data_IF_317375152306
#
_entry.id   IF_317375152306
#
_cell.length_a   1.000
_cell.length_b   1.000
_cell.length_c   1.000
_cell.angle_alpha   90.00
_cell.angle_beta   90.00
_cell.angle_gamma   90.00
#
_symmetry.space_group_name_H-M   'P 1'
#
loop_
_entity.id
_entity.type
_entity.pdbx_description
1 polymer ?
#
# COMPACT_ATOMS: atom_id res chain seq x y z
N UNK A 1 -34.50 -8.05 -19.37
CA UNK A 1 -33.83 -7.34 -20.40
C UNK A 1 -32.85 -7.82 -20.66
N UNK A 2 -32.95 -7.97 -22.04
CA UNK A 2 -31.84 -8.51 -22.65
C UNK A 2 -30.65 -6.72 -23.14
N UNK A 3 -29.31 -7.52 -22.78
CA UNK A 3 -28.44 -6.64 -23.60
C UNK A 3 -28.27 -5.13 -23.76
N UNK A 4 -27.16 -4.70 -23.84
CA UNK A 4 -26.45 -3.20 -24.47
C UNK A 4 -25.27 -2.88 -24.63
N UNK A 5 -24.30 -3.60 -24.79
CA UNK A 5 -23.11 -2.73 -25.78
C UNK A 5 -21.84 -3.22 -25.32
N UNK A 6 -21.15 -4.23 -24.30
CA UNK A 6 -19.63 -4.37 -24.05
C UNK A 6 -19.31 -5.12 -24.76
N UNK A 7 -18.50 -4.16 -25.77
CA UNK A 7 -17.53 -4.56 -27.17
C UNK A 7 -16.29 -4.86 -26.34
N UNK A 8 -15.99 -6.25 -25.84
CA UNK A 8 -15.00 -6.71 -25.12
C UNK A 8 -13.26 -6.16 -25.82
N UNK A 9 -12.77 -5.44 -25.08
CA UNK A 9 -11.61 -5.16 -24.90
C UNK A 9 -10.95 -6.16 -24.82
N UNK A 10 -10.64 -7.14 -26.17
CA UNK A 10 -9.52 -8.31 -26.30
C UNK A 10 -8.03 -7.67 -25.90
N UNK A 11 -8.07 -7.03 -24.78
CA UNK A 11 -6.60 -6.54 -24.27
C UNK A 11 -5.80 -7.99 -23.57
N UNK A 12 -5.32 -9.18 -24.66
CA UNK A 12 -4.68 -9.73 -23.56
C UNK A 12 -3.54 -9.77 -23.59
N UNK A 13 -3.19 -9.66 -22.02
CA UNK A 13 -1.61 -9.37 -21.69
C UNK A 13 -0.37 -10.83 -21.89
N UNK A 14 -0.02 -10.63 -22.90
CA UNK A 14 1.40 -11.90 -22.86
C UNK A 14 2.43 -11.87 -22.14
N UNK A 15 2.26 -12.56 -21.39
CA UNK A 15 3.60 -12.78 -20.63
C UNK A 15 3.85 -13.94 -20.44
N UNK A 16 4.88 -14.46 -20.93
CA UNK A 16 5.37 -15.50 -21.28
C UNK A 16 6.73 -16.21 -19.85
N UNK A 17 6.68 -17.27 -19.12
CA UNK A 17 7.83 -17.93 -18.40
C UNK A 17 8.58 -18.50 -19.87
N UNK A 18 9.90 -18.60 -20.28
CA UNK A 18 10.52 -19.10 -21.04
C UNK A 18 10.63 -20.61 -20.14
N UNK A 19 9.89 -22.44 -20.49
CA UNK A 19 10.78 -23.39 -20.38
C UNK A 19 11.72 -23.48 -21.09
N UNK A 20 12.62 -24.39 -20.40
CA UNK A 20 14.02 -24.53 -21.06
C UNK A 20 14.29 -25.49 -22.09
N UNK A 21 12.99 -26.27 -22.59
CA UNK A 21 12.97 -27.31 -23.26
C UNK A 21 12.37 -26.65 -25.13
N UNK A 22 13.38 -26.16 -26.18
CA UNK A 22 12.96 -26.36 -27.04
C UNK A 22 14.34 -26.47 -27.80
N UNK A 23 14.74 -27.88 -28.34
CA UNK A 23 15.66 -28.08 -29.24
C UNK A 23 15.68 -26.81 -30.16
N UNK A 24 17.34 -26.90 -30.26
CA UNK A 24 18.12 -25.92 -31.49
C UNK A 24 18.25 -26.22 -32.66
N UNK A 25 17.30 -25.54 -33.45
CA UNK A 25 17.66 -26.20 -35.14
C UNK A 25 18.14 -24.38 -35.62
N UNK A 26 19.85 -24.15 -35.65
CA UNK A 26 20.41 -23.54 -36.79
C UNK A 26 19.76 -21.85 -37.26
N UNK A 27 19.63 -21.13 -35.82
CA UNK A 27 19.91 -19.59 -35.86
C UNK A 27 20.51 -19.38 -35.17
N UNK A 28 22.00 -19.59 -34.17
CA UNK A 28 22.77 -19.73 -33.50
C UNK A 28 23.63 -18.38 -33.06
N UNK A 29 23.18 -17.53 -34.46
CA UNK A 29 24.50 -16.41 -33.79
C UNK A 29 23.47 -15.20 -33.67
N UNK A 30 22.45 -15.09 -34.08
CA UNK A 30 21.33 -13.61 -34.23
C UNK A 30 20.60 -13.57 -32.48
N UNK A 31 20.53 -14.94 -32.37
CA UNK A 31 19.14 -15.16 -30.75
C UNK A 31 20.23 -15.40 -29.76
N UNK A 32 21.85 -15.21 -29.81
CA UNK A 32 22.83 -15.28 -28.72
C UNK A 32 23.07 -14.07 -28.74
N UNK A 33 23.33 -13.06 -29.30
CA UNK A 33 23.67 -11.51 -29.26
C UNK A 33 22.10 -10.42 -28.88
N UNK A 34 20.97 -11.20 -29.23
CA UNK A 34 19.51 -10.42 -28.63
C UNK A 34 19.26 -10.65 -27.18
N UNK A 35 19.88 -11.51 -26.50
CA UNK A 35 19.84 -11.97 -25.55
C UNK A 35 21.12 -11.43 -24.64
N UNK A 36 21.61 -10.13 -25.21
CA UNK A 36 22.59 -9.33 -24.25
C UNK A 36 21.81 -9.08 -23.29
N UNK A 37 22.19 -8.90 -21.82
CA UNK A 37 21.38 -9.59 -20.53
C UNK A 37 20.05 -8.67 -19.90
N UNK A 38 19.16 -8.97 -20.34
CA UNK A 38 18.19 -8.38 -19.90
C UNK A 38 18.06 -8.75 -18.05
N UNK A 39 18.69 -7.50 -17.77
CA UNK A 39 18.46 -7.34 -16.17
C UNK A 39 17.68 -6.63 -15.67
N UNK A 40 17.17 -7.56 -14.12
CA UNK A 40 16.32 -6.71 -13.48
C UNK A 40 16.77 -5.30 -12.95
N UNK A 41 16.17 -3.68 -13.15
CA UNK A 41 16.35 -2.95 -12.59
C UNK A 41 15.97 -3.01 -11.30
N UNK A 42 16.91 -3.56 -10.54
CA UNK A 42 17.12 -3.21 -8.97
C UNK A 42 16.33 -2.38 -8.31
N UNK A 43 17.25 -0.85 -8.34
CA UNK A 43 17.08 0.68 -8.50
C UNK A 43 15.41 0.31 -8.32
N UNK A 44 14.84 0.18 -9.43
CA UNK A 44 13.51 0.68 -9.53
C UNK A 44 12.54 -0.39 -8.43
N UNK A 45 12.82 -1.59 -8.41
CA UNK A 45 12.43 -2.28 -7.93
C UNK A 45 11.96 -1.96 -6.08
N UNK A 46 13.64 -1.30 -5.48
CA UNK A 46 13.96 -0.94 -4.56
C UNK A 46 12.71 0.58 -4.09
N UNK A 47 12.56 1.10 -5.62
CA UNK A 47 11.96 2.60 -5.58
C UNK A 47 10.35 2.55 -5.46
N UNK A 48 10.11 1.23 -6.01
CA UNK A 48 8.50 0.84 -5.88
C UNK A 48 8.54 0.31 -4.06
N UNK A 49 9.40 -0.53 -3.73
CA UNK A 49 9.38 -0.98 -2.39
C UNK A 49 9.32 0.63 -1.52
N UNK A 50 10.14 1.30 -1.68
CA UNK A 50 9.89 2.37 -0.86
C UNK A 50 8.30 3.13 -0.95
N UNK A 51 7.99 2.87 -2.36
CA UNK A 51 6.55 3.76 -2.59
C UNK A 51 5.54 2.69 -1.63
N UNK A 52 5.43 1.71 -1.75
CA UNK A 52 4.70 0.44 -0.86
C UNK A 52 4.90 0.81 0.63
N UNK A 53 6.08 0.21 0.96
CA UNK A 53 6.59 0.69 2.83
C UNK A 53 5.69 2.09 2.66
N UNK A 54 6.35 3.21 2.76
CA UNK A 54 5.48 4.83 2.78
C UNK A 54 3.73 4.39 3.14
N UNK A 55 2.99 4.24 1.93
CA UNK A 55 2.12 3.44 1.46
C UNK A 55 1.15 3.30 2.53
N UNK A 56 2.16 1.77 3.15
CA UNK A 56 1.53 1.35 4.48
C UNK A 56 2.25 2.09 5.28
N UNK A 57 3.18 2.36 5.87
CA UNK A 57 2.99 3.80 6.93
C UNK A 57 1.74 4.06 6.69
N UNK A 58 1.68 5.12 6.04
CA UNK A 58 0.62 6.13 6.02
C UNK A 58 -0.81 5.87 6.51
N UNK A 59 -1.01 4.44 5.79
CA UNK A 59 -2.62 3.38 6.20
C UNK A 59 -2.44 3.30 7.53
N UNK A 60 -1.90 2.43 8.03
CA UNK A 60 -1.44 2.41 9.24
C UNK A 60 -1.10 3.68 10.71
N UNK A 61 -0.62 4.61 10.47
CA UNK A 61 -0.27 5.92 11.43
C UNK A 61 -1.36 6.11 11.61
N UNK A 62 -2.35 6.10 11.50
CA UNK A 62 -3.64 7.08 12.11
C UNK A 62 -4.46 5.88 13.13
N UNK A 63 -4.10 4.69 13.12
CA UNK A 63 -4.88 3.66 14.06
C UNK A 63 -5.39 4.29 15.54
N UNK A 64 -4.42 4.12 15.97
CA UNK A 64 -4.11 4.34 17.72
C UNK A 64 -4.67 6.00 17.70
N UNK A 65 -4.10 6.49 16.75
CA UNK A 65 -3.97 8.15 17.21
C UNK A 65 -5.93 8.87 17.54
N UNK A 66 -6.93 8.38 15.58
CA UNK A 66 -8.13 8.58 15.43
C UNK A 66 -9.11 8.27 16.62
N UNK A 67 -8.90 7.69 16.83
CA UNK A 67 -10.33 7.77 17.73
C UNK A 67 -10.46 8.58 19.32
N UNK A 68 -9.40 9.03 19.77
CA UNK A 68 -9.39 9.86 20.63
C UNK A 68 -9.26 11.65 20.18
N UNK A 69 -8.83 11.33 18.78
CA UNK A 69 -8.59 12.85 17.82
C UNK A 69 -10.36 13.29 17.83
N UNK A 70 -10.95 12.14 17.20
CA UNK A 70 -12.61 12.19 16.90
C UNK A 70 -12.93 12.29 18.25
N UNK A 71 -13.03 11.97 19.41
CA UNK A 71 -13.50 12.23 20.44
C UNK A 71 -13.24 14.18 20.80
N UNK A 72 -12.15 14.29 20.65
CA UNK A 72 -11.70 15.63 20.99
C UNK A 72 -11.79 16.50 20.11
N UNK A 73 -12.44 16.23 18.87
CA UNK A 73 -13.29 17.45 17.80
C UNK A 73 -14.55 17.45 18.08
N UNK A 74 -15.46 16.06 18.25
CA UNK A 74 -17.07 16.36 18.29
C UNK A 74 -17.01 14.89 19.55
N UNK A 75 -17.69 15.67 20.52
CA UNK A 75 -18.06 14.39 21.72
C UNK A 75 -18.60 13.77 21.06
N UNK A 76 -19.89 14.07 20.32
CA UNK A 76 -21.15 13.37 19.81
C UNK A 76 -20.52 12.15 19.24
N UNK A 77 -19.33 11.99 18.57
CA UNK A 77 -19.20 11.19 17.59
C UNK A 77 -19.63 9.60 17.90
N UNK A 78 -19.77 9.05 17.79
CA UNK A 78 -20.64 7.36 17.78
C UNK A 78 -19.03 6.62 17.61
N UNK A 79 -19.19 5.40 17.74
CA UNK A 79 -18.19 4.12 17.31
C UNK A 79 -18.43 3.58 16.13
N UNK A 80 -19.93 3.87 15.73
CA UNK A 80 -20.62 3.37 14.71
C UNK A 80 -20.16 4.27 13.55
N UNK A 81 -19.91 5.81 14.12
CA UNK A 81 -19.31 6.82 12.97
C UNK A 81 -17.55 6.29 12.53
N UNK A 82 -16.72 6.32 13.61
CA UNK A 82 -15.38 5.93 13.32
C UNK A 82 -15.75 4.60 12.68
N UNK A 83 -16.18 3.59 12.73
CA UNK A 83 -16.35 2.73 11.90
C UNK A 83 -16.29 3.10 10.27
N UNK A 84 -17.37 3.77 10.33
CA UNK A 84 -17.67 4.28 9.03
C UNK A 84 -16.72 4.97 8.17
N UNK A 85 -15.59 6.06 9.02
CA UNK A 85 -14.57 6.40 8.44
C UNK A 85 -13.44 5.82 8.21
N UNK A 86 -13.22 4.75 8.98
CA UNK A 86 -12.08 3.62 8.44
C UNK A 86 -12.80 2.51 7.36
N UNK A 87 -14.15 2.33 7.44
CA UNK A 87 -14.67 1.63 5.86
C UNK A 87 -14.48 2.34 4.54
N UNK A 88 -14.86 3.78 4.99
CA UNK A 88 -14.26 4.55 3.88
C UNK A 88 -13.03 4.52 3.19
N UNK A 89 -12.07 4.06 3.84
CA UNK A 89 -10.54 4.16 3.42
C UNK A 89 -10.36 3.20 2.56
N UNK A 90 -10.96 1.83 3.11
CA UNK A 90 -11.01 0.67 2.33
C UNK A 90 -12.16 0.64 1.18
N UNK A 91 -13.08 1.26 1.42
CA UNK A 91 -14.25 1.67 0.06
C UNK A 91 -13.15 2.05 -0.50
N UNK A 92 -12.83 3.56 -0.64
CA UNK A 92 -12.14 3.96 -1.85
C UNK A 92 -10.95 3.43 -2.50
N UNK A 93 -10.35 2.54 -2.14
CA UNK A 93 -9.46 1.25 -2.64
C UNK A 93 -10.48 0.72 -3.41
N UNK A 94 -11.23 -0.08 -3.07
CA UNK A 94 -11.78 -1.08 -3.74
C UNK A 94 -12.47 -0.56 -4.70
N UNK A 95 -12.85 0.58 -5.11
CA UNK A 95 -13.12 1.30 -6.28
C UNK A 95 -12.32 2.11 -7.08
N UNK A 96 -11.12 2.27 -6.59
CA UNK A 96 -9.77 2.67 -7.11
C UNK A 96 -9.38 1.80 -8.11
N UNK A 97 -8.84 0.85 -6.60
CA UNK A 97 -7.96 0.08 -8.05
C UNK A 97 -8.47 -0.98 -8.92
N UNK A 98 -9.24 -0.97 -9.56
CA UNK A 98 -9.93 -1.69 -10.62
C UNK A 98 -9.69 -0.01 -11.32
N UNK A 99 -10.05 0.89 -11.43
CA UNK A 99 -10.41 1.67 -11.95
C UNK A 99 -9.04 2.36 -12.80
N UNK A 100 -7.73 2.47 -11.51
CA UNK A 100 -6.38 3.00 -11.97
C UNK A 100 -5.57 1.42 -12.55
N UNK A 101 -6.07 0.51 -12.35
CA UNK A 101 -5.37 -0.84 -12.92
C UNK A 101 -5.95 -1.24 -14.69
N UNK A 102 -7.26 -0.83 -14.52
CA UNK A 102 -7.76 -0.50 -16.18
C UNK A 102 -6.95 0.74 -17.11
N UNK A 103 -7.16 1.92 -16.23
CA UNK A 103 -6.77 3.07 -16.57
C UNK A 103 -5.17 2.79 -17.51
N UNK A 104 -3.50 2.34 -15.88
CA UNK A 104 -2.65 2.10 -16.31
C UNK A 104 -2.56 0.88 -17.70
N UNK A 105 -3.37 0.19 -17.35
CA UNK A 105 -3.46 -0.99 -18.79
C UNK A 105 -3.54 -0.13 -20.13
N UNK A 106 -4.38 0.52 -20.18
CA UNK A 106 -4.79 1.87 -21.31
C UNK A 106 -3.87 2.73 -21.60
N UNK A 107 -3.42 3.03 -20.81
CA UNK A 107 -2.01 4.38 -21.47
C UNK A 107 -0.74 3.45 -21.55
N UNK A 108 -0.62 1.79 -21.37
CA UNK A 108 0.74 1.37 -20.96
C UNK A 108 1.79 1.71 -20.22
N UNK A 109 1.52 2.44 -19.14
CA UNK A 109 2.67 3.08 -18.47
C UNK A 109 1.66 3.27 -17.07
N UNK A 110 2.80 3.30 -15.97
CA UNK A 110 2.69 3.18 -14.47
C UNK A 110 2.64 4.72 -14.19
N UNK A 111 3.41 5.50 -13.89
CA UNK A 111 4.32 6.87 -13.63
C UNK A 111 3.07 7.68 -13.27
N UNK A 112 2.29 8.04 -14.40
CA UNK A 112 0.89 8.76 -14.41
C UNK A 112 -0.58 8.68 -13.55
N UNK A 113 -0.55 7.19 -13.28
CA UNK A 113 -1.10 6.44 -12.12
C UNK A 113 -0.67 6.84 -10.71
N UNK A 114 0.21 6.22 -10.86
CA UNK A 114 1.18 6.43 -9.52
C UNK A 114 0.97 7.79 -9.00
N UNK A 115 1.44 9.01 -10.01
CA UNK A 115 1.62 10.34 -9.40
C UNK A 115 0.25 11.07 -8.78
N UNK A 116 -0.99 10.21 -10.01
CA UNK A 116 -2.40 10.62 -9.07
C UNK A 116 -2.89 10.19 -8.04
N UNK A 117 -2.38 9.14 -7.50
CA UNK A 117 -2.28 8.15 -5.90
C UNK A 117 -1.37 8.87 -4.87
N UNK A 118 -0.40 9.12 -5.32
CA UNK A 118 0.69 9.75 -4.50
C UNK A 118 0.00 11.24 -4.63
N UNK A 119 -0.45 12.22 -5.30
CA UNK A 119 -1.33 13.25 -4.90
C UNK A 119 -2.15 12.97 -4.52
N UNK A 120 -3.58 12.48 -4.19
CA UNK A 120 -4.34 12.37 -3.34
C UNK A 120 -3.87 11.56 -2.03
N UNK A 121 -2.87 11.00 -1.76
CA UNK A 121 -2.46 10.64 -0.86
C UNK A 121 -2.05 11.77 0.18
N UNK A 122 -0.84 12.91 -0.30
CA UNK A 122 -1.26 14.15 -0.41
C UNK A 122 -1.99 14.69 0.13
N UNK A 123 -3.22 14.81 -0.56
CA UNK A 123 -4.41 15.77 -0.66
C UNK A 123 -5.32 15.38 0.69
N UNK A 124 -5.61 14.08 1.00
CA UNK A 124 -6.08 13.58 1.77
C UNK A 124 -5.43 13.52 3.26
N UNK A 125 -3.84 13.01 3.41
CA UNK A 125 -3.50 13.78 5.03
C UNK A 125 -3.58 14.93 5.05
N UNK A 126 -3.23 16.23 3.35
CA UNK A 126 -3.25 17.83 4.11
C UNK A 126 -4.32 17.54 4.31
N UNK A 127 -5.57 17.53 4.01
CA UNK A 127 -7.11 17.28 4.80
C UNK A 127 -7.10 17.00 6.01
N UNK A 128 -6.26 16.21 6.68
CA UNK A 128 -6.61 15.21 7.65
C UNK A 128 -6.02 16.38 8.66
N UNK A 129 -4.88 17.35 8.66
CA UNK A 129 -4.14 18.34 8.91
C UNK A 129 -5.14 19.30 9.32
N UNK A 130 -5.56 20.09 8.39
CA UNK A 130 -6.93 21.17 8.55
C UNK A 130 -8.00 21.12 8.85
N UNK A 131 -7.91 19.69 9.50
CA UNK A 131 -9.69 19.54 10.18
C UNK A 131 -9.93 20.28 11.13
N UNK A 132 -9.02 20.85 12.18
CA UNK A 132 -9.14 22.25 12.98
C UNK A 132 -10.01 23.10 12.73
N UNK A 133 -9.60 23.34 11.43
CA UNK A 133 -9.62 24.68 10.71
C UNK A 133 -11.46 24.66 10.25
N UNK A 134 -11.98 23.98 10.68
CA UNK A 134 -13.44 23.75 10.14
C UNK A 134 -14.68 23.91 11.20
N UNK A 135 -15.88 24.34 11.17
CA UNK A 135 -16.67 23.83 12.74
C UNK A 135 -16.68 22.38 13.05
N UNK A 136 -16.64 22.80 14.11
CA UNK A 136 -17.34 21.44 14.74
C UNK A 136 -18.10 20.47 14.17
N UNK A 137 -19.76 20.98 13.77
CA UNK A 137 -20.49 20.00 13.53
C UNK A 137 -19.92 19.66 11.96
N UNK A 138 -18.79 19.71 10.92
CA UNK A 138 -18.35 19.35 9.84
C UNK A 138 -17.22 18.59 10.25
N UNK A 139 -16.30 19.25 11.19
CA UNK A 139 -14.38 18.31 11.29
C UNK A 139 -15.08 16.48 11.36
N UNK A 140 -16.31 16.04 11.62
CA UNK A 140 -16.30 14.51 11.12
C UNK A 140 -16.22 14.18 10.17
N UNK A 141 -17.23 15.02 8.95
CA UNK A 141 -17.27 14.49 7.97
C UNK A 141 -16.16 14.81 6.52
N UNK A 142 -15.32 16.01 7.47
CA UNK A 142 -13.85 16.90 7.01
C UNK A 142 -13.23 15.35 7.11
N UNK A 143 -12.78 14.74 8.21
CA UNK A 143 -12.53 13.69 8.53
C UNK A 143 -12.32 12.27 7.44
N UNK A 144 -13.87 12.60 7.18
CA UNK A 144 -14.59 11.14 6.69
C UNK A 144 -13.97 11.58 5.41
N UNK A 145 -13.86 12.31 4.87
CA UNK A 145 -13.44 13.01 3.51
C UNK A 145 -11.89 12.94 2.91
N UNK A 146 -11.35 13.07 4.06
CA UNK A 146 -9.76 12.95 4.31
C UNK A 146 -9.28 11.56 3.82
N UNK A 147 -10.04 10.71 4.95
CA UNK A 147 -9.83 9.04 4.34
C UNK A 147 -10.39 8.66 3.55
N UNK A 148 -11.06 9.13 2.81
CA UNK A 148 -11.77 8.62 1.70
C UNK A 148 -10.52 8.63 0.56
N UNK A 149 -10.29 10.21 0.79
CA UNK A 149 -9.23 10.80 -0.30
C UNK A 149 -7.54 9.96 -0.26
N UNK A 150 -7.35 9.87 1.09
CA UNK A 150 -5.99 8.90 1.17
C UNK A 150 -6.24 7.69 1.05
N UNK A 151 -7.34 7.47 0.93
CA UNK A 151 -7.78 5.82 0.42
C UNK A 151 -7.35 5.12 -0.86
N UNK A 152 -7.78 6.21 -1.51
CA UNK A 152 -7.69 6.53 -3.56
C UNK A 152 -6.55 5.92 -2.94
N UNK A 153 -5.73 6.98 -2.65
CA UNK A 153 -4.08 6.66 -2.89
C UNK A 153 -3.00 5.50 -2.39
N UNK A 154 -3.87 4.73 -1.88
CA UNK A 154 -3.24 3.58 -1.07
C UNK A 154 -3.08 2.94 -2.34
N UNK A 155 -4.37 2.73 -3.24
CA UNK A 155 -4.84 2.23 -4.10
C UNK A 155 -3.49 1.62 -5.22
N UNK A 156 -2.57 2.36 -5.46
CA UNK A 156 -1.36 2.46 -5.99
C UNK A 156 -0.10 1.14 -5.96
N UNK A 157 -0.31 0.67 -3.91
CA UNK A 157 0.36 -0.85 -3.80
C UNK A 157 -0.12 -1.93 -4.63
N UNK A 158 -1.27 -1.74 -5.15
CA UNK A 158 -1.98 -2.90 -6.61
C UNK A 158 -0.99 -2.94 -7.68
N UNK A 159 -0.87 -1.73 -8.16
CA UNK A 159 -0.49 -1.32 -9.25
C UNK A 159 1.01 -1.48 -9.03
N UNK A 160 1.69 -0.88 -7.93
CA UNK A 160 3.30 -1.40 -7.54
C UNK A 160 3.24 -2.98 -7.86
N UNK A 161 2.65 -3.67 -6.94
CA UNK A 161 2.92 -5.27 -6.74
C UNK A 161 2.90 -5.57 -8.32
N UNK A 162 2.12 -5.64 -9.07
CA UNK A 162 1.76 -5.64 -10.65
C UNK A 162 2.76 -5.39 -11.48
N UNK A 163 3.04 -3.95 -10.95
CA UNK A 163 4.60 -3.59 -11.64
C UNK A 163 5.84 -4.29 -11.39
N UNK A 164 5.81 -4.91 -9.88
CA UNK A 164 7.08 -5.39 -10.05
C UNK A 164 6.89 -6.76 -10.76
N UNK A 165 5.94 -7.58 -11.29
CA UNK A 165 6.14 -8.62 -11.94
C UNK A 165 6.51 -8.71 -13.49
N UNK A 166 6.00 -7.47 -13.95
CA UNK A 166 6.42 -6.86 -14.91
C UNK A 166 8.02 -6.06 -15.35
N UNK A 167 8.30 -5.46 -14.18
CA UNK A 167 9.96 -4.82 -14.27
C UNK A 167 11.26 -5.99 -13.93
N UNK A 168 10.54 -6.88 -13.78
CA UNK A 168 11.72 -8.22 -13.31
C UNK A 168 11.86 -9.36 -14.18
N UNK A 169 12.62 -9.94 -14.30
CA UNK A 169 12.89 -11.45 -14.62
C UNK A 169 12.57 -12.34 -13.95
N UNK A 170 11.83 -13.67 -14.85
CA UNK A 170 11.15 -14.82 -14.54
C UNK A 170 12.76 -15.41 -12.88
N UNK A 171 13.37 -15.58 -13.01
CA UNK A 171 14.81 -15.70 -12.22
C UNK A 171 14.11 -15.16 -10.57
N UNK A 172 14.51 -13.58 -11.18
CA UNK A 172 14.43 -12.60 -10.10
C UNK A 172 12.99 -12.49 -9.52
N UNK A 173 11.78 -12.54 -9.84
CA UNK A 173 10.50 -12.29 -9.70
C UNK A 173 9.56 -12.43 -8.20
N UNK A 174 10.36 -13.72 -7.94
CA UNK A 174 10.07 -13.94 -6.68
C UNK A 174 10.79 -12.67 -5.28
N UNK A 175 11.65 -12.60 -5.49
CA UNK A 175 12.44 -11.69 -4.86
C UNK A 175 12.56 -10.47 -4.99
N UNK A 176 12.00 -9.90 -6.51
CA UNK A 176 11.09 -8.76 -6.47
C UNK A 176 10.09 -8.78 -5.92
N UNK A 177 9.24 -9.66 -6.01
CA UNK A 177 8.07 -9.49 -5.17
C UNK A 177 7.45 -9.21 -3.93
N UNK A 178 9.26 -10.13 -3.28
CA UNK A 178 9.02 -10.32 -1.88
C UNK A 178 9.91 -8.71 -1.00
N UNK A 179 10.58 -7.73 -2.18
CA UNK A 179 10.93 -6.80 -1.69
C UNK A 179 9.80 -5.85 -1.36
N UNK A 180 8.81 -5.92 -2.55
CA UNK A 180 7.40 -5.06 -2.58
C UNK A 180 6.49 -5.52 -1.10
N UNK A 181 6.41 -6.74 -1.28
CA UNK A 181 5.47 -7.15 0.23
C UNK A 181 5.89 -7.37 1.18
N UNK A 182 7.29 -7.62 1.44
CA UNK A 182 8.15 -6.90 2.37
C UNK A 182 8.00 -5.90 2.90
N UNK A 183 8.40 -4.60 1.71
CA UNK A 183 8.05 -3.15 2.12
C UNK A 183 6.86 -2.84 3.13
N UNK A 184 5.67 -3.52 2.26
CA UNK A 184 4.18 -3.43 2.74
C UNK A 184 3.93 -3.87 4.24
N UNK A 185 4.11 -4.82 4.31
CA UNK A 185 4.42 -5.88 5.49
C UNK A 185 5.62 -4.53 6.61
N UNK A 186 6.55 -4.50 6.49
CA UNK A 186 7.15 -3.74 7.25
C UNK A 186 6.35 -2.68 7.48
N UNK A 187 6.04 -1.61 6.39
CA UNK A 187 5.24 0.05 6.59
C UNK A 187 3.82 -0.22 7.35
N UNK A 188 2.89 -1.76 7.22
CA UNK A 188 1.77 -1.62 8.15
C UNK A 188 1.95 -1.61 9.49
N UNK A 189 3.57 -2.39 9.74
CA UNK A 189 3.88 -2.50 11.21
C UNK A 189 4.62 -1.78 12.01
N UNK A 190 5.48 -1.04 11.44
CA UNK A 190 6.12 0.09 11.69
C UNK A 190 5.44 1.76 11.98
N UNK A 191 3.98 1.62 11.17
CA UNK A 191 2.95 2.82 11.13
C UNK A 191 3.00 3.31 12.59
N UNK A 192 2.12 2.60 13.43
CA UNK A 192 2.07 2.97 14.26
C UNK A 192 3.22 3.15 15.95
N UNK A 193 4.69 2.92 15.32
CA UNK A 193 5.81 3.33 16.25
C UNK A 193 6.40 4.66 15.47
N UNK A 194 5.48 5.35 14.32
CA UNK A 194 6.44 6.55 13.51
C UNK A 194 5.27 7.48 14.70
N UNK A 195 3.95 7.39 15.59
CA UNK A 195 3.03 7.89 16.02
C UNK A 195 3.85 8.53 17.33
N UNK A 196 4.67 7.48 17.89
CA UNK A 196 5.06 8.09 19.26
C UNK A 196 6.36 8.84 18.78
N UNK A 197 6.65 9.25 17.81
CA UNK A 197 8.05 10.37 17.60
C UNK A 197 7.12 11.74 17.57
N UNK A 198 5.85 11.58 17.46
CA UNK A 198 5.09 12.71 17.65
C UNK A 198 4.52 12.88 19.18
N UNK A 199 4.51 12.12 19.96
CA UNK A 199 3.69 11.95 21.38
C UNK A 199 4.11 13.38 22.22
N UNK A 200 5.21 13.70 22.06
CA UNK A 200 6.16 14.48 22.82
C UNK A 200 6.04 15.90 22.31
N UNK A 201 5.04 15.95 21.31
CA UNK A 201 3.90 17.20 21.17
C UNK A 201 2.59 17.06 21.78
N UNK A 202 2.54 17.05 22.77
CA UNK A 202 1.38 17.15 23.43
C UNK A 202 0.37 18.14 22.96
N UNK A 203 -0.71 17.91 23.51
CA UNK A 203 -2.44 18.34 22.91
C UNK A 203 -2.57 19.60 24.20
N UNK A 204 -3.25 20.87 23.51
CA UNK A 204 -3.16 21.08 22.41
C UNK A 204 -2.18 21.40 21.28
N UNK A 205 -0.75 21.28 21.68
CA UNK A 205 0.50 21.46 21.17
C UNK A 205 0.71 23.08 20.57
N UNK A 206 1.58 23.50 19.31
CA UNK A 206 2.02 24.62 19.34
C UNK A 206 0.92 25.33 17.90
N UNK A 207 0.23 26.20 18.29
CA UNK A 207 -0.73 27.31 17.57
C UNK A 207 -0.05 27.90 16.39
N UNK A 208 -0.45 27.38 14.93
CA UNK A 208 0.02 28.00 14.06
C UNK A 208 -1.03 28.95 13.29
N UNK A 209 -1.06 30.60 13.81
CA UNK A 209 -2.14 31.29 13.53
C UNK A 209 -1.82 32.42 11.99
N UNK A 210 -2.61 31.86 10.81
CA UNK A 210 -2.59 32.42 9.73
C UNK A 210 -3.40 33.44 9.58
N UNK A 211 -2.82 34.49 9.33
CA UNK A 211 -3.44 36.08 9.25
C UNK A 211 -3.11 35.87 7.51
N UNK A 212 -4.50 35.56 6.81
CA UNK A 212 -5.07 35.19 5.76
C UNK A 212 -5.88 36.44 5.34
N UNK A 213 -5.42 37.23 5.03
CA UNK A 213 -6.69 38.82 4.12
C UNK A 213 -7.25 39.56 4.70
N UNK A 214 -7.08 39.61 6.51
CA UNK A 214 -8.06 40.40 7.50
C UNK A 214 -9.26 39.77 7.46
N UNK A 215 -9.31 38.14 7.42
CA UNK A 215 -11.08 37.73 8.00
C UNK A 215 -10.11 36.89 8.53
N UNK A 216 -10.87 36.74 9.92
CA UNK A 216 -10.47 35.60 10.89
C UNK A 216 -9.42 34.72 11.02
N UNK A 217 -9.05 34.44 12.49
CA UNK A 217 -7.84 33.99 12.67
C UNK A 217 -8.02 32.63 13.00
N UNK A 218 -7.75 32.12 11.97
CA UNK A 218 -7.83 30.24 11.88
C UNK A 218 -5.95 30.25 11.99
N UNK A 219 -6.36 29.30 13.67
CA UNK A 219 -5.47 28.86 14.26
C UNK A 219 -5.45 27.10 14.00
N UNK A 220 -4.35 26.16 13.55
CA UNK A 220 -4.20 25.35 13.16
C UNK A 220 -2.97 24.96 14.26
N UNK A 221 -3.81 23.60 15.13
CA UNK A 221 -2.67 23.51 16.33
C UNK A 221 -2.01 22.14 15.93
N UNK A 222 -0.17 22.52 15.62
CA UNK A 222 0.20 21.30 15.44
C UNK A 222 0.03 20.52 16.87
N UNK A 223 -0.37 19.81 16.83
CA UNK A 223 -0.18 18.44 17.93
C UNK A 223 0.18 17.05 18.05
N UNK A 224 0.45 16.14 18.60
CA UNK A 224 0.53 14.66 18.42
C UNK A 224 -0.69 13.98 17.38
N UNK A 225 -1.44 14.59 17.15
CA UNK A 225 -2.51 14.38 15.80
C UNK A 225 -2.89 14.87 15.40
N UNK A 226 -2.25 16.20 14.35
CA UNK A 226 -2.09 17.06 13.30
C UNK A 226 -0.61 16.36 13.03
N UNK A 227 0.48 16.50 13.21
CA UNK A 227 1.46 16.52 13.01
C UNK A 227 2.31 14.87 12.46
N UNK A 228 1.46 13.98 12.80
CA UNK A 228 1.77 12.62 11.84
C UNK A 228 1.67 13.09 10.53
N UNK A 229 0.51 13.53 10.35
CA UNK A 229 -0.42 14.03 8.81
C UNK A 229 0.40 15.34 8.42
N UNK A 230 0.88 15.92 8.80
CA UNK A 230 1.61 16.86 8.32
C UNK A 230 3.16 16.23 7.67
N UNK A 231 3.81 15.35 8.71
CA UNK A 231 5.16 14.67 8.27
C UNK A 231 4.65 13.97 7.11
N UNK A 232 3.60 13.09 6.96
CA UNK A 232 3.32 11.85 5.76
C UNK A 232 2.61 13.18 4.71
N UNK A 233 2.42 14.43 4.62
CA UNK A 233 2.19 15.27 3.33
C UNK A 233 3.77 15.29 3.07
N UNK A 234 4.54 16.19 3.72
CA UNK A 234 5.70 16.19 3.21
C UNK A 234 6.45 15.15 2.82
N UNK A 235 6.44 14.05 3.15
CA UNK A 235 6.72 12.66 2.63
C UNK A 235 6.46 12.40 1.30
N UNK A 236 4.75 12.38 0.73
CA UNK A 236 4.01 12.48 -0.45
C UNK A 236 4.45 12.98 -1.13
N UNK A 237 5.21 14.60 -0.96
CA UNK A 237 6.11 15.68 -2.11
C UNK A 237 7.02 15.42 -2.42
N UNK A 238 7.86 14.81 -0.97
CA UNK A 238 9.12 14.19 -1.48
C UNK A 238 8.84 13.07 -2.46
N UNK A 239 8.14 11.94 -2.40
CA UNK A 239 7.52 11.08 -2.94
C UNK A 239 7.55 11.15 -4.69
N UNK A 240 6.56 12.57 -4.91
CA UNK A 240 6.38 13.04 -6.11
C UNK A 240 7.24 13.63 -6.48
N UNK A 241 8.02 14.09 -5.84
CA UNK A 241 9.76 14.47 -6.56
C UNK A 241 10.36 13.05 -6.92
N UNK A 242 10.60 12.55 -6.14
CA UNK A 242 11.37 10.79 -6.84
C UNK A 242 10.47 10.38 -7.74
N UNK A 243 9.42 10.34 -8.14
CA UNK A 243 8.37 9.78 -9.58
C UNK A 243 8.85 10.72 -10.16
N UNK A 244 9.20 11.76 -10.69
CA UNK A 244 9.27 12.66 -11.52
C UNK A 244 10.60 12.74 -11.65
N UNK A 245 11.75 12.40 -10.53
CA UNK A 245 12.74 12.69 -11.36
C UNK A 245 13.40 11.30 -11.82
N UNK A 246 13.35 10.12 -10.64
CA UNK A 246 13.87 9.24 -10.98
C UNK A 246 13.17 7.79 -10.87
N UNK A 247 11.64 7.91 -11.24
CA UNK A 247 11.22 6.73 -11.94
C UNK A 247 11.61 6.51 -13.06
N UNK A 248 11.88 5.87 -14.04
CA UNK A 248 11.48 5.77 -15.16
C UNK A 248 11.15 4.22 -15.12
N UNK A 249 10.30 3.82 -16.25
CA UNK A 249 9.52 3.00 -16.19
C UNK A 249 10.64 2.24 -17.21
N UNK A 250 10.88 0.46 -16.86
CA UNK A 250 11.25 -0.87 -17.28
C UNK A 250 10.78 -1.73 -17.11
N UNK A 251 10.30 -2.38 -18.37
CA UNK A 251 9.71 -3.81 -18.39
C UNK A 251 9.59 -4.89 -19.05
N UNK A 252 11.45 -5.11 -18.18
CA UNK A 252 12.05 -6.15 -18.87
C UNK A 252 11.54 -7.38 -18.65
N UNK A 253 10.38 -7.50 -17.80
CA UNK A 253 9.72 -8.69 -17.94
C UNK A 253 8.87 -9.42 -18.47
N UNK A 254 8.14 -8.22 -19.31
CA UNK A 254 7.30 -8.23 -20.61
C UNK A 254 8.04 -8.55 -22.10
N UNK A 255 7.70 -9.19 -22.94
CA UNK A 255 7.79 -9.29 -24.18
C UNK A 255 7.26 -8.17 -25.07
N UNK A 256 7.55 -7.11 -25.43
CA UNK A 256 7.20 -6.45 -26.39
C UNK A 256 6.37 -6.63 -26.93
N UNK A 257 5.03 -6.65 -27.40
CA UNK A 257 3.88 -6.83 -28.15
C UNK A 257 4.87 -6.42 -29.67
N UNK A 258 5.48 -7.68 -30.46
CA UNK A 258 5.42 -7.76 -31.60
C UNK A 258 4.72 -7.80 -32.26
N UNK A 259 4.21 -7.30 -33.71
CA UNK A 259 3.16 -7.49 -35.05
C UNK A 259 2.19 -7.69 -34.85
N UNK A 260 0.82 -8.61 -34.77
CA UNK A 260 0.11 -9.25 -35.08
C UNK A 260 0.38 -10.44 -36.02
N UNK A 261 1.36 -10.33 -36.61
CA UNK A 261 1.43 -11.63 -38.01
C UNK A 261 2.42 -12.23 -36.67
N UNK A 262 3.38 -12.42 -35.86
CA UNK A 262 4.42 -12.96 -35.06
C UNK A 262 3.61 -13.57 -33.68
N UNK A 263 2.06 -12.88 -33.31
CA UNK A 263 1.79 -13.33 -32.35
C UNK A 263 0.74 -14.90 -32.40
N UNK A 264 0.88 -15.68 -34.09
CA UNK A 264 0.06 -16.75 -33.77
C UNK A 264 1.19 -17.72 -33.76
N UNK A 265 2.19 -17.47 -33.18
CA UNK A 265 3.17 -18.88 -33.05
C UNK A 265 3.70 -18.77 -31.10
N UNK A 266 3.12 -18.04 -30.79
CA UNK A 266 3.17 -17.70 -28.73
C UNK A 266 2.04 -18.87 -28.71
N UNK A 267 2.51 -19.98 -27.66
CA UNK A 267 1.73 -20.56 -26.79
C UNK A 267 1.11 -20.26 -25.80
N UNK A 268 -0.37 -20.76 -26.00
CA UNK A 268 -1.76 -19.87 -25.26
C UNK A 268 -0.83 -20.69 -23.88
N UNK A 269 -1.08 -19.92 -22.88
CA UNK A 269 -0.65 -19.79 -21.24
C UNK A 269 -2.49 -20.69 -20.79
N UNK A 270 -1.66 -21.60 -20.04
CA UNK A 270 -2.90 -22.66 -19.46
C UNK A 270 -3.74 -21.47 -18.54
N UNK A 271 -5.11 -21.99 -19.21
CA UNK A 271 -6.39 -21.16 -18.29
C UNK A 271 -6.01 -21.36 -16.43
N UNK A 272 -6.06 -20.36 -16.06
CA UNK A 272 -5.65 -20.57 -14.67
C UNK A 272 -6.28 -21.27 -13.95
N UNK A 273 -6.13 -21.77 -12.50
CA UNK A 273 -7.57 -22.28 -12.10
C UNK A 273 -8.14 -21.05 -11.05
N UNK A 274 -9.20 -21.22 -11.30
CA UNK A 274 -9.98 -20.72 -10.88
C UNK A 274 -10.81 -20.36 -9.31
N UNK A 275 -10.82 -21.67 -8.99
CA UNK A 275 -10.98 -22.16 -7.91
C UNK A 275 -10.00 -21.73 -6.57
N UNK A 276 -8.53 -21.89 -7.12
CA UNK A 276 -7.12 -21.60 -6.77
C UNK A 276 -6.90 -20.35 -5.97
N UNK A 277 -7.13 -19.85 -7.10
CA UNK A 277 -7.33 -18.16 -6.96
C UNK A 277 -8.61 -17.57 -6.31
N UNK A 278 -9.57 -18.01 -6.12
CA UNK A 278 -11.05 -17.68 -5.36
C UNK A 278 -10.50 -18.50 -3.60
N UNK A 279 -10.08 -19.16 -3.49
CA UNK A 279 -9.23 -19.47 -2.43
C UNK A 279 -8.84 -18.85 -1.89
N UNK A 280 -7.78 -18.17 -2.53
CA UNK A 280 -6.34 -17.19 -2.39
C UNK A 280 -6.99 -15.48 -1.89
N UNK A 281 -8.18 -15.34 -2.71
CA UNK A 281 -8.80 -13.70 -2.21
C UNK A 281 -9.58 -14.11 -1.04
N UNK A 282 -10.08 -15.65 -1.14
CA UNK A 282 -11.16 -15.61 0.42
C UNK A 282 -9.96 -15.91 1.86
N UNK A 283 -8.66 -16.55 1.40
CA UNK A 283 -8.06 -16.68 2.73
C UNK A 283 -7.36 -15.01 3.09
N UNK A 284 -6.88 -14.09 1.21
CA UNK A 284 -6.40 -13.10 1.73
C UNK A 284 -7.27 -12.05 2.58
N UNK A 285 -8.56 -12.07 2.15
CA UNK A 285 -10.00 -11.31 2.99
C UNK A 285 -9.95 -11.64 3.95
N UNK A 286 -10.05 -13.29 4.99
CA UNK A 286 -9.80 -13.18 5.92
C UNK A 286 -8.82 -12.68 6.73
N UNK A 287 -7.62 -12.94 6.29
CA UNK A 287 -6.58 -12.12 7.26
C UNK A 287 -6.85 -10.95 7.42
N UNK A 288 -7.14 -10.14 6.58
CA UNK A 288 -7.04 -8.30 6.38
C UNK A 288 -8.41 -8.65 7.32
N UNK A 289 -9.22 -8.63 7.29
CA UNK A 289 -10.50 -8.89 8.07
C UNK A 289 -10.06 -8.78 9.45
N UNK A 290 -9.35 -9.92 9.74
CA UNK A 290 -8.63 -10.29 11.58
C UNK A 290 -8.11 -9.22 11.94
N UNK A 291 -6.91 -8.53 11.07
CA UNK A 291 -6.27 -7.52 11.34
C UNK A 291 -6.47 -6.69 11.96
N UNK A 292 -7.69 -6.05 10.38
CA UNK A 292 -8.13 -4.63 10.89
C UNK A 292 -9.54 -4.48 11.99
N UNK A 293 -9.95 -5.82 12.62
CA UNK A 293 -10.59 -5.57 13.23
C UNK A 293 -9.63 -5.46 14.77
N UNK A 294 -8.73 -6.24 14.79
CA UNK A 294 -7.91 -6.10 15.93
C UNK A 294 -7.31 -5.11 16.04
N UNK A 295 -6.95 -4.42 14.86
CA UNK A 295 -5.75 -3.08 15.41
C UNK A 295 -7.11 -1.83 15.70
N UNK A 296 -8.44 -1.99 14.77
CA UNK A 296 -9.51 -0.98 15.79
C UNK A 296 -10.19 -1.22 16.61
N UNK A 297 -9.99 -2.29 17.47
CA UNK A 297 -10.93 -2.56 18.36
C UNK A 297 -9.99 -2.23 19.57
N UNK A 298 -8.43 -2.53 19.48
CA UNK A 298 -7.26 -3.33 20.36
C UNK A 298 -7.17 -1.97 21.32
N UNK A 299 -7.24 -0.31 20.47
CA UNK A 299 -6.99 0.40 21.50
C UNK A 299 -8.28 0.96 22.39
N UNK A 300 -9.26 0.30 22.23
CA UNK A 300 -10.85 1.01 22.79
C UNK A 300 -10.83 -0.71 24.04
N UNK A 301 -10.36 -1.58 24.11
CA UNK A 301 -10.27 -2.76 24.57
C UNK A 301 -9.29 -2.66 25.46
N UNK A 302 -8.05 -1.72 24.73
CA UNK A 302 -7.05 -1.63 26.88
C UNK A 302 -7.00 -0.60 27.86
N UNK A 303 -7.42 0.38 26.42
CA UNK A 303 -8.09 1.80 27.66
C UNK A 303 -9.30 1.11 28.82
N UNK A 304 -10.51 0.29 28.37
CA UNK A 304 -11.13 -0.70 29.09
C UNK A 304 -10.92 -1.36 29.87
N UNK A 305 -9.84 -2.44 29.79
CA UNK A 305 -9.36 -3.59 30.77
C UNK A 305 -8.43 -3.56 31.27
N UNK A 306 -7.55 -2.05 31.32
CA UNK A 306 -6.49 -1.63 32.17
C UNK A 306 -6.43 -0.49 32.44
N UNK A 307 -7.53 -0.07 32.44
CA UNK A 307 -8.05 1.64 32.70
C UNK A 307 -6.85 2.55 32.48
N UNK A 308 -5.97 2.14 31.49
CA UNK A 308 -5.13 3.32 30.80
C UNK A 308 -5.69 4.39 30.21
N UNK A 309 -4.56 5.94 30.12
CA UNK A 309 -5.22 6.87 29.66
C UNK A 309 -4.88 6.71 27.93
N UNK A 310 -5.21 7.32 27.18
CA UNK A 310 -5.17 7.56 25.74
C UNK A 310 -3.25 7.88 25.67
N UNK A 311 -2.78 8.03 25.94
CA UNK A 311 -1.35 8.60 25.79
C UNK A 311 -0.93 7.17 26.28
N UNK A 312 -1.10 7.03 27.37
CA UNK A 312 -0.39 5.58 27.83
C UNK A 312 -0.49 4.50 26.99
N UNK A 313 -1.88 3.89 26.36
CA UNK A 313 -2.31 2.98 25.26
C UNK A 313 -1.49 3.28 24.27
N UNK A 314 -1.72 4.36 23.50
CA UNK A 314 -0.56 4.89 22.03
C UNK A 314 0.49 4.71 22.29
N UNK A 315 1.81 4.61 23.74
CA UNK A 315 2.47 4.40 24.20
C UNK A 315 3.03 3.06 24.13
N UNK A 316 2.36 2.04 24.70
CA UNK A 316 2.44 0.73 24.50
C UNK A 316 2.28 0.06 23.59
N UNK A 317 1.04 0.32 23.10
CA UNK A 317 0.70 0.10 21.54
C UNK A 317 2.23 -0.47 20.50
N UNK A 318 2.58 1.17 20.55
CA UNK A 318 3.61 1.52 20.00
C UNK A 318 5.31 0.86 19.89
N UNK A 319 5.28 0.21 21.17
CA UNK A 319 6.30 -0.66 21.56
C UNK A 319 5.75 -2.09 20.85
N UNK A 320 5.03 -2.69 20.98
CA UNK A 320 4.00 -3.63 20.82
C UNK A 320 4.64 -4.06 19.36
N UNK A 321 3.82 -2.53 18.66
CA UNK A 321 3.69 -2.49 16.66
C UNK A 321 5.56 -2.98 16.57
N UNK A 322 6.36 -2.21 17.14
CA UNK A 322 8.13 -1.67 16.89
C UNK A 322 8.77 -3.42 17.51
N UNK A 323 8.52 -4.12 17.98
CA UNK A 323 8.78 -5.42 17.98
C UNK A 323 8.08 -6.47 17.20
N UNK A 324 6.80 -6.07 17.01
CA UNK A 324 6.80 -6.93 15.42
C UNK A 324 6.76 -6.69 14.26
N UNK A 325 7.68 -5.56 14.24
CA UNK A 325 8.07 -4.55 12.84
C UNK A 325 9.34 -4.82 12.90
N UNK A 326 9.99 -5.28 14.09
CA UNK A 326 11.36 -6.56 13.70
C UNK A 326 11.54 -7.50 13.39
N UNK A 327 10.65 -8.05 14.52
CA UNK A 327 10.31 -9.83 13.44
C UNK A 327 9.84 -9.80 12.67
N UNK A 328 9.13 -9.22 11.82
CA UNK A 328 8.59 -9.08 10.31
C UNK A 328 9.94 -8.69 9.53
N UNK A 329 10.72 -7.74 9.93
CA UNK A 329 12.32 -7.42 8.80
C UNK A 329 13.11 -8.57 9.25
N UNK A 330 12.84 -9.51 10.68
CA UNK A 330 14.08 -10.53 10.51
C UNK A 330 13.50 -11.79 9.52
N UNK A 331 11.77 -12.14 9.61
CA UNK A 331 11.69 -12.77 8.55
C UNK A 331 11.85 -12.55 6.85
N UNK A 332 11.95 -11.61 6.53
CA UNK A 332 12.56 -10.62 5.01
C UNK A 332 13.03 -10.98 4.65
N UNK A 333 14.25 -10.91 5.83
CA UNK A 333 15.65 -10.69 5.36
C UNK A 333 16.01 -12.44 5.09
N UNK A 334 15.64 -13.25 5.98
CA UNK A 334 15.82 -14.42 5.70
C UNK A 334 15.44 -14.86 4.58
N UNK A 335 13.74 -14.51 4.38
CA UNK A 335 13.47 -15.24 3.23
C UNK A 335 14.49 -14.94 1.80
N UNK A 336 15.15 -13.37 2.26
CA UNK A 336 15.91 -12.78 0.89
C UNK A 336 17.44 -13.51 0.94
N UNK A 337 17.75 -13.68 1.87
CA UNK A 337 19.34 -13.97 2.50
C UNK A 337 19.21 -15.20 2.00
N UNK A 338 18.59 -16.28 2.41
CA UNK A 338 18.52 -17.65 1.96
C UNK A 338 17.81 -18.32 0.86
N UNK A 339 17.43 -17.23 -0.03
CA UNK A 339 16.60 -17.90 -0.93
C UNK A 339 15.46 -18.62 -1.10
N UNK A 340 14.80 -18.32 0.03
CA UNK A 340 13.65 -19.46 0.39
C UNK A 340 12.44 -19.88 -0.78
N UNK A 341 12.65 -19.00 -1.36
CA UNK A 341 11.28 -19.13 -2.72
C UNK A 341 11.61 -20.42 -3.56
N UNK A 342 12.86 -20.63 -3.59
CA UNK A 342 13.22 -22.18 -4.27
C UNK A 342 13.19 -22.91 -3.32
N UNK A 343 13.09 -23.01 -2.34
CA UNK A 343 12.82 -24.34 -1.72
C UNK A 343 11.14 -24.47 -1.21
N UNK A 344 10.90 -25.54 -1.89
CA UNK A 344 9.14 -26.26 -1.35
C UNK A 344 8.63 -26.82 0.09
N UNK A 345 9.56 -26.91 1.16
CA UNK A 345 9.28 -26.33 2.39
C UNK A 345 8.65 -25.42 2.99
N UNK A 346 9.01 -24.60 2.11
CA UNK A 346 8.94 -23.39 2.80
C UNK A 346 7.32 -22.82 2.53
N UNK A 347 5.99 -23.22 1.79
CA UNK A 347 4.92 -22.95 2.44
C UNK A 347 4.25 -23.31 3.71
N UNK A 348 5.14 -24.39 4.41
CA UNK A 348 4.51 -24.71 5.81
C UNK A 348 5.22 -23.67 6.93
N UNK A 349 6.55 -22.40 6.61
CA UNK A 349 7.14 -22.03 6.91
C UNK A 349 6.75 -20.64 6.96
N UNK A 350 6.03 -19.88 5.98
CA UNK A 350 5.70 -19.19 5.40
C UNK A 350 4.18 -19.01 6.18
N UNK A 351 3.54 -20.19 6.00
CA UNK A 351 2.23 -20.02 6.89
C UNK A 351 2.69 -19.90 8.29
N UNK A 352 3.53 -20.89 9.15
CA UNK A 352 3.75 -20.84 10.54
C UNK A 352 4.16 -19.08 10.69
N UNK A 353 4.87 -18.41 10.23
CA UNK A 353 5.10 -16.96 10.52
C UNK A 353 4.33 -16.48 9.81
N UNK A 354 3.63 -16.62 8.93
CA UNK A 354 2.22 -15.86 9.24
C UNK A 354 1.27 -16.37 10.41
N UNK A 355 1.10 -17.55 10.71
CA UNK A 355 0.46 -18.03 12.16
C UNK A 355 0.78 -17.36 13.29
N UNK A 356 2.34 -17.19 13.41
CA UNK A 356 3.29 -16.61 14.65
C UNK A 356 3.16 -15.21 14.67
N UNK A 357 3.03 -14.57 13.62
CA UNK A 357 2.77 -12.92 13.27
C UNK A 357 1.37 -13.12 13.79
N UNK A 358 0.38 -14.09 13.41
CA UNK A 358 -1.33 -13.54 13.23
C UNK A 358 -1.69 -14.01 14.54
N UNK A 359 -0.54 -14.75 15.36
CA UNK A 359 -1.17 -15.56 16.64
C UNK A 359 -0.16 -15.16 18.23
N UNK A 360 0.64 -14.12 17.80
CA UNK A 360 0.91 -12.74 18.76
C UNK A 360 0.15 -11.61 19.06
N UNK A 361 -1.10 -12.00 19.17
CA UNK A 361 -2.42 -11.34 19.54
C UNK A 361 -2.66 -11.90 21.05
#
# INVERSE_FOLDING_TARGET
>A
MPFMGLKGSKGIYKVQPINNEISVNNNGVNKIIIEEERKTEWGLIYLCALFTFTASVQFTLFFTSLWPFMQILDDSVTVTFFGAIIAMYSLSQIVASPLLGFWSTRIEKLKPPLMICNFLMFLGNFLYCLVELFPMSMSRYVMLASRFTAGIGWAQVGLLKSFASSASINKDRSRATAFITGGMALGSTIGPAFQMLFTWIGYPGYPICLDIFGLSKYCLNISMFTAPALAASVVNIFLLFLQIFWFKESYVGVLKRKSDKENLNLPKLPPYDRLAVAACYAIRFTQFFIFTNIETIGTEFAMMMFMWSPTDVVFWEAIAHSIRGLLALSTYICYIVFNLGERFVCFLIEIFVNLVVSEAF
#
